data_IF_122568316908
#
_entry.id   IF_122568316908
#
_cell.length_a   1.000
_cell.length_b   1.000
_cell.length_c   1.000
_cell.angle_alpha   90.00
_cell.angle_beta   90.00
_cell.angle_gamma   90.00
#
_symmetry.space_group_name_H-M   'P 1'
#
loop_
_entity.id
_entity.type
_entity.pdbx_description
1 polymer ?
#
# COMPACT_ATOMS: atom_id res chain seq x y z
N UNK A 1 7.77 4.66 -21.84
CA UNK A 1 8.23 3.39 -22.06
C UNK A 1 8.98 3.36 -20.49
N UNK A 2 7.97 3.54 -19.25
CA UNK A 2 8.80 3.16 -17.96
C UNK A 2 9.66 1.76 -18.02
N UNK A 3 10.78 1.54 -17.65
CA UNK A 3 11.40 0.60 -17.63
C UNK A 3 11.49 0.08 -16.40
N UNK A 4 10.82 -1.52 -16.66
CA UNK A 4 9.90 -1.85 -15.27
C UNK A 4 11.03 -2.42 -14.00
N UNK A 5 12.34 -2.65 -14.42
CA UNK A 5 13.50 -2.62 -13.33
C UNK A 5 13.97 -1.35 -12.76
N UNK A 6 13.52 -0.07 -13.06
CA UNK A 6 14.43 0.98 -12.26
C UNK A 6 12.93 1.38 -11.43
N UNK A 7 11.70 1.09 -11.87
CA UNK A 7 10.89 1.23 -10.55
C UNK A 7 11.11 0.24 -9.32
N UNK A 8 10.97 -0.90 -9.33
CA UNK A 8 11.16 -1.73 -8.06
C UNK A 8 12.34 -0.64 -7.36
N UNK A 9 13.51 -0.57 -7.35
CA UNK A 9 14.62 0.18 -6.75
C UNK A 9 14.47 1.42 -6.17
N UNK A 10 13.44 1.96 -7.00
CA UNK A 10 12.78 3.22 -6.75
C UNK A 10 11.65 3.24 -5.40
N UNK A 11 10.49 2.26 -5.75
CA UNK A 11 9.65 1.57 -4.94
C UNK A 11 10.29 1.31 -3.60
N UNK A 12 11.46 -0.05 -3.34
CA UNK A 12 12.09 0.21 -1.86
C UNK A 12 13.10 0.99 -1.18
N UNK A 13 13.26 2.07 -2.15
CA UNK A 13 13.95 3.03 -1.58
C UNK A 13 12.96 3.61 -0.69
N UNK A 14 11.83 4.45 -1.81
CA UNK A 14 10.76 4.94 -0.83
C UNK A 14 9.95 4.40 0.32
N UNK A 15 10.02 3.06 0.15
CA UNK A 15 9.63 2.43 1.03
C UNK A 15 10.43 2.49 2.27
N UNK A 16 11.49 1.84 2.63
CA UNK A 16 12.67 2.22 3.76
C UNK A 16 13.09 3.55 4.01
N UNK A 17 12.57 4.74 3.29
CA UNK A 17 12.45 5.77 4.03
C UNK A 17 11.44 6.06 4.32
N UNK A 18 10.15 5.73 4.32
CA UNK A 18 9.09 6.04 5.61
C UNK A 18 9.52 5.12 6.44
N UNK A 19 9.42 3.56 6.17
CA UNK A 19 9.57 2.48 7.01
C UNK A 19 10.88 3.42 8.38
N UNK A 20 11.64 4.14 8.06
CA UNK A 20 12.69 4.69 9.14
C UNK A 20 12.15 5.39 9.86
N UNK A 21 11.13 6.16 9.53
CA UNK A 21 10.39 7.15 10.35
C UNK A 21 9.07 6.62 11.21
N UNK A 22 8.71 5.42 10.47
CA UNK A 22 7.64 4.72 11.47
C UNK A 22 7.34 4.64 12.99
N UNK A 23 8.47 4.94 13.56
CA UNK A 23 8.62 5.13 15.19
C UNK A 23 7.90 6.21 15.52
N UNK A 24 8.09 7.56 14.90
CA UNK A 24 8.09 8.65 15.11
C UNK A 24 6.41 9.44 15.00
N UNK A 25 6.02 8.52 13.53
CA UNK A 25 4.36 8.69 13.19
C UNK A 25 4.02 7.59 12.34
N UNK A 26 3.27 6.96 13.20
CA UNK A 26 3.06 5.35 12.55
C UNK A 26 1.90 5.91 11.72
N UNK A 27 0.87 6.73 11.79
CA UNK A 27 -0.19 7.04 11.10
C UNK A 27 0.07 7.90 9.67
N UNK A 28 0.61 8.85 9.91
CA UNK A 28 2.11 9.32 8.66
C UNK A 28 2.25 8.18 7.84
N UNK A 29 3.29 6.91 8.71
CA UNK A 29 3.89 6.63 7.79
C UNK A 29 2.92 5.52 7.04
N UNK A 30 1.85 4.97 8.06
CA UNK A 30 0.76 4.14 6.96
C UNK A 30 0.01 4.40 6.09
N UNK A 31 -0.04 5.77 5.79
CA UNK A 31 -1.09 6.92 4.37
C UNK A 31 -0.17 6.57 3.68
N UNK A 32 1.92 7.09 3.98
CA UNK A 32 2.86 7.29 2.66
C UNK A 32 3.06 5.80 2.56
N UNK A 33 2.97 4.55 2.99
CA UNK A 33 3.02 3.54 2.41
C UNK A 33 1.64 3.19 1.94
N UNK A 34 0.59 3.70 2.37
CA UNK A 34 -0.75 3.17 1.32
C UNK A 34 -0.67 3.80 -0.36
N UNK A 35 0.16 5.07 -0.26
CA UNK A 35 0.13 5.43 -1.50
C UNK A 35 1.03 5.07 -2.46
N UNK A 36 2.72 4.64 -1.95
CA UNK A 36 3.28 3.73 -2.67
C UNK A 36 2.50 2.40 -2.86
N UNK A 37 2.26 1.94 -2.15
CA UNK A 37 1.20 0.49 -3.04
C UNK A 37 0.18 1.21 -3.69
N UNK A 38 -0.59 1.35 -3.69
CA UNK A 38 -1.17 2.15 -4.85
C UNK A 38 -0.24 2.75 -6.16
N UNK A 39 0.11 3.30 -6.23
CA UNK A 39 1.32 3.70 -7.50
C UNK A 39 1.70 2.27 -7.56
N UNK A 40 2.08 1.54 -7.08
CA UNK A 40 3.04 0.02 -7.92
C UNK A 40 1.36 -0.51 -8.21
N UNK A 41 0.30 -0.95 -7.73
CA UNK A 41 -1.12 -1.75 -8.09
C UNK A 41 -1.47 -0.92 -9.35
N UNK A 42 -1.61 0.42 -9.57
CA UNK A 42 -2.04 1.16 -10.79
C UNK A 42 -1.01 1.07 -11.80
N UNK A 43 0.24 0.66 -11.71
CA UNK A 43 0.88 0.46 -12.77
C UNK A 43 1.27 -0.66 -13.07
N UNK A 44 0.88 -2.26 -12.21
CA UNK A 44 0.27 -2.93 -12.87
C UNK A 44 -0.69 -3.48 -13.36
N UNK A 45 -1.90 -2.33 -13.77
CA UNK A 45 -2.75 -2.53 -14.31
C UNK A 45 -4.30 -2.84 -13.27
N UNK A 46 -4.02 -2.93 -11.99
CA UNK A 46 -4.65 -2.91 -11.25
C UNK A 46 -5.42 -1.90 -10.93
N UNK A 47 -6.88 -2.22 -10.93
CA UNK A 47 -8.48 -1.05 -10.70
C UNK A 47 -8.11 -0.65 -9.19
N UNK A 48 -7.28 -0.44 -8.20
CA UNK A 48 -7.76 -0.29 -7.13
C UNK A 48 -8.52 1.25 -7.02
N UNK A 49 -8.25 2.33 -7.74
CA UNK A 49 -9.07 3.82 -7.57
C UNK A 49 -10.71 3.63 -8.20
N UNK A 50 -10.78 2.53 -9.08
CA UNK A 50 -11.87 2.50 -9.98
C UNK A 50 -13.63 1.75 -9.36
N UNK A 51 -14.40 2.51 -8.66
CA UNK A 51 -15.60 2.30 -7.88
C UNK A 51 -15.91 1.52 -8.40
N UNK A 52 -16.04 0.93 -10.03
CA UNK A 52 -17.08 0.68 -10.43
C UNK A 52 -17.09 -1.12 -10.89
N UNK A 53 -15.76 -1.18 -10.95
CA UNK A 53 -15.20 -3.09 -10.96
C UNK A 53 -14.65 -2.90 -9.71
N UNK A 54 -14.92 -2.75 -8.26
CA UNK A 54 -15.38 -3.38 -6.95
C UNK A 54 -16.37 -4.08 -6.85
N UNK A 55 -17.07 -4.74 -8.41
CA UNK A 55 -18.20 -5.77 -8.33
C UNK A 55 -17.55 -6.74 -9.19
N UNK A 56 -16.25 -7.64 -8.80
CA UNK A 56 -16.13 -8.46 -9.33
C UNK A 56 -15.55 -9.75 -8.00
N UNK A 57 -14.64 -10.52 -8.99
CA UNK A 57 -13.97 -11.45 -8.79
C UNK A 57 -12.57 -10.96 -8.02
N UNK A 58 -12.63 -10.08 -7.61
CA UNK A 58 -11.48 -8.90 -6.71
C UNK A 58 -10.15 -9.65 -6.71
N UNK A 59 -9.33 -9.65 -6.94
CA UNK A 59 -7.97 -9.89 -6.51
C UNK A 59 -7.58 -9.86 -4.91
N UNK A 60 -7.09 -10.61 -4.07
CA UNK A 60 -7.29 -10.56 -3.03
C UNK A 60 -5.73 -9.33 -2.73
N UNK A 61 -4.76 -9.34 -3.49
CA UNK A 61 -4.20 -7.88 -3.51
C UNK A 61 -4.67 -6.70 -3.29
N UNK A 62 -6.03 -6.19 -4.13
CA UNK A 62 -7.17 -5.32 -4.03
C UNK A 62 -7.68 -5.55 -3.40
N UNK A 63 -7.97 -6.52 -2.06
CA UNK A 63 -9.09 -6.44 -1.15
C UNK A 63 -8.22 -5.97 -0.17
N UNK A 64 -7.28 -6.71 -0.14
CA UNK A 64 -5.79 -6.27 1.31
C UNK A 64 -5.75 -4.68 1.47
N UNK A 65 -5.68 -4.00 0.55
CA UNK A 65 -5.09 -2.76 -0.11
C UNK A 65 -6.05 -1.88 0.19
N UNK A 66 -7.53 -1.94 -0.26
CA UNK A 66 -8.40 -1.56 -0.01
C UNK A 66 -8.83 -1.73 1.68
N UNK A 67 -8.87 -3.00 2.27
CA UNK A 67 -8.56 -2.86 3.91
C UNK A 67 -7.30 -1.63 4.83
N UNK A 68 -6.74 -2.04 4.13
CA UNK A 68 -5.41 -0.95 4.67
C UNK A 68 -5.90 0.44 4.40
N UNK A 69 -6.31 0.95 2.88
CA UNK A 69 -6.64 2.25 2.54
C UNK A 69 -7.79 3.10 3.59
N UNK A 70 -8.49 1.82 3.28
CA UNK A 70 -9.85 2.03 5.28
C UNK A 70 -9.21 2.47 6.63
N UNK A 71 -8.34 1.59 6.96
CA UNK A 71 -7.87 2.11 8.22
C UNK A 71 -6.87 3.38 8.07
N UNK A 72 -6.61 3.84 6.92
CA UNK A 72 -5.40 4.96 6.53
C UNK A 72 -6.48 6.18 6.86
N UNK A 73 -7.47 5.91 6.51
CA UNK A 73 -8.84 7.18 6.16
C UNK A 73 -9.47 7.52 7.98
N UNK A 74 -9.17 6.19 8.11
CA UNK A 74 -9.89 6.14 10.35
C UNK A 74 -9.01 6.70 11.06
N UNK A 75 -7.29 6.53 10.81
CA UNK A 75 -5.81 6.52 11.44
C UNK A 75 -5.74 8.21 11.27
N UNK A 76 -6.41 9.15 10.00
CA UNK A 76 -6.09 10.17 10.01
C UNK A 76 -7.24 11.08 10.92
N UNK A 77 -8.73 10.30 10.81
CA UNK A 77 -9.37 10.60 11.59
C UNK A 77 -9.54 10.80 12.68
N UNK A 78 -8.68 10.09 13.62
CA UNK A 78 -8.23 9.53 15.01
C UNK A 78 -9.00 8.13 15.67
N UNK A 79 -9.71 7.72 14.56
CA UNK A 79 -10.32 7.07 14.98
C UNK A 79 -9.92 5.61 14.16
N UNK A 80 -8.80 5.02 14.08
CA UNK A 80 -8.01 3.49 14.06
C UNK A 80 -7.33 3.76 15.65
N UNK A 81 -7.30 2.59 15.82
CA UNK A 81 -6.31 2.08 16.72
C UNK A 81 -4.85 1.55 16.71
N UNK A 82 -4.08 1.73 17.26
CA UNK A 82 -2.84 1.56 17.21
C UNK A 82 -2.69 0.43 16.32
N UNK A 83 -3.27 -0.66 17.46
CA UNK A 83 -3.21 -2.57 16.88
C UNK A 83 -3.96 -2.35 15.35
N UNK A 84 -4.57 -1.63 15.10
CA UNK A 84 -5.70 -1.26 13.90
C UNK A 84 -4.11 -0.81 12.51
N UNK A 85 -3.64 0.03 12.90
CA UNK A 85 -2.45 0.81 12.06
C UNK A 85 -1.50 0.25 11.76
N UNK A 86 -0.88 -0.81 13.00
CA UNK A 86 0.13 -1.76 12.85
C UNK A 86 -0.05 -2.41 11.99
N UNK A 87 -1.49 -3.47 12.32
CA UNK A 87 -1.76 -4.39 11.15
C UNK A 87 -2.34 -3.92 9.63
N UNK A 88 -2.19 -2.87 9.59
CA UNK A 88 -2.51 -2.01 7.93
C UNK A 88 -1.07 -2.23 7.63
N UNK A 89 -0.19 -1.15 8.02
CA UNK A 89 1.17 -1.46 8.00
C UNK A 89 2.22 -3.04 7.56
N UNK A 90 2.21 -3.88 8.59
CA UNK A 90 1.95 -5.59 7.36
C UNK A 90 1.60 -5.69 6.57
N UNK A 91 -0.06 -6.06 6.70
CA UNK A 91 -1.16 -5.75 5.07
C UNK A 91 0.07 -5.17 4.03
N UNK A 92 0.27 -4.03 3.71
CA UNK A 92 0.97 -3.05 2.99
C UNK A 92 1.95 -3.60 2.62
N UNK A 93 3.22 -4.12 3.63
CA UNK A 93 3.95 -4.67 3.94
C UNK A 93 4.15 -6.31 2.82
N UNK A 94 3.03 -6.68 3.23
CA UNK A 94 3.03 -8.18 2.93
C UNK A 94 2.27 -8.01 1.36
N UNK A 95 1.88 -6.74 0.82
CA UNK A 95 1.29 -6.67 -0.24
C UNK A 95 2.65 -5.85 -1.23
N UNK A 96 3.76 -5.07 -0.92
CA UNK A 96 4.55 -4.67 -1.53
C UNK A 96 5.58 -6.31 -1.48
N UNK A 97 6.04 -6.69 -1.21
CA UNK A 97 6.72 -8.09 -0.58
C UNK A 97 6.23 -9.08 -2.01
N UNK A 98 4.82 -9.27 -2.16
CA UNK A 98 4.37 -9.73 -3.37
C UNK A 98 4.01 -9.50 -4.66
N UNK A 99 4.10 -8.18 -4.36
CA UNK A 99 3.85 -7.52 -5.75
C UNK A 99 5.87 -7.37 -6.60
N UNK A 100 6.93 -7.41 -5.78
CA UNK A 100 8.05 -6.83 -6.07
C UNK A 100 8.54 -8.68 -6.36
N UNK A 101 7.96 -9.73 -5.56
CA UNK A 101 8.63 -11.09 -5.82
C UNK A 101 8.28 -11.33 -6.55
N UNK A 102 6.59 -10.97 -7.30
CA UNK A 102 6.17 -11.32 -8.44
C UNK A 102 6.83 -10.48 -9.98
N UNK A 103 8.28 -11.43 -10.62
CA UNK A 103 8.96 -10.82 -11.07
C UNK A 103 7.75 -10.44 -13.14
N UNK A 104 8.33 -9.83 -13.62
CA UNK A 104 7.68 -10.14 -15.09
C UNK A 104 8.17 -11.31 -15.93
#
# INVERSE_FOLDING_TARGET
>A
MSEPGLDLHEWQSQWESVAADMDGDPDAALSQLADIVERMLVSRGYKVNDPVERVGDEPEVVVTYLAARETTERAELGNASRGDVETAIEDLRTLFETITAERP
#
